data_IF_122268920928
#
_entry.id   IF_122268920928
#
_cell.length_a   1.000
_cell.length_b   1.000
_cell.length_c   1.000
_cell.angle_alpha   90.00
_cell.angle_beta   90.00
_cell.angle_gamma   90.00
#
_symmetry.space_group_name_H-M   'P 1'
#
loop_
_entity.id
_entity.type
_entity.pdbx_description
1 polymer ?
#
# COMPACT_ATOMS: atom_id res chain seq x y z
N UNK A 1 0.90 -24.09 18.89
CA UNK A 1 0.23 -23.32 18.40
C UNK A 1 1.63 -22.50 18.04
N UNK A 2 2.29 -21.88 17.09
CA UNK A 2 3.56 -21.09 17.30
C UNK A 2 3.22 -19.86 17.35
N UNK A 3 3.83 -18.86 17.72
CA UNK A 3 3.87 -17.40 18.37
C UNK A 3 5.07 -16.74 17.45
N UNK A 4 5.88 -17.38 16.89
CA UNK A 4 6.73 -16.41 16.27
C UNK A 4 7.07 -16.78 14.91
N UNK A 5 7.40 -15.92 14.33
CA UNK A 5 7.37 -15.95 12.96
C UNK A 5 9.08 -17.26 12.16
N UNK A 6 8.28 -18.24 11.95
CA UNK A 6 9.57 -18.89 10.95
C UNK A 6 10.45 -18.60 10.38
N UNK A 7 10.92 -17.43 9.75
CA UNK A 7 12.00 -16.55 9.19
C UNK A 7 12.49 -16.22 9.57
N UNK A 8 11.76 -15.09 10.66
CA UNK A 8 12.74 -13.74 11.22
C UNK A 8 13.01 -13.98 13.03
N UNK A 9 12.10 -15.24 13.47
CA UNK A 9 11.55 -15.44 14.71
C UNK A 9 10.75 -14.15 15.79
N UNK A 10 10.95 -13.66 14.84
CA UNK A 10 9.34 -11.90 15.08
C UNK A 10 8.25 -12.79 15.76
N UNK A 11 7.88 -11.84 16.86
CA UNK A 11 6.44 -12.36 17.59
C UNK A 11 5.35 -11.95 16.50
N UNK A 12 4.16 -12.98 16.54
CA UNK A 12 3.34 -12.74 15.67
C UNK A 12 2.36 -12.16 16.70
N UNK A 13 1.83 -11.09 16.58
CA UNK A 13 1.39 -10.15 17.52
C UNK A 13 -0.61 -10.29 16.65
N UNK A 14 -1.35 -9.67 18.20
CA UNK A 14 -2.95 -10.65 17.52
C UNK A 14 -2.82 -11.81 18.79
N UNK A 15 -4.40 -11.94 18.40
CA UNK A 15 -5.19 -13.11 18.86
C UNK A 15 -5.71 -13.82 17.92
N UNK A 16 -5.53 -13.73 16.57
CA UNK A 16 -6.01 -14.18 15.80
C UNK A 16 -7.67 -14.16 15.38
N UNK A 17 -7.89 -13.39 16.17
CA UNK A 17 -9.11 -12.84 15.61
C UNK A 17 -10.40 -13.77 15.26
N UNK A 18 -11.31 -13.66 14.07
CA UNK A 18 -12.24 -14.83 13.71
C UNK A 18 -11.65 -16.09 13.60
N UNK A 19 -10.63 -16.39 13.38
CA UNK A 19 -9.61 -17.38 13.22
C UNK A 19 -9.55 -18.37 13.87
N UNK A 20 -9.68 -18.00 15.28
CA UNK A 20 -9.33 -19.09 16.39
C UNK A 20 -7.68 -19.53 17.02
N UNK A 21 -7.22 -18.87 15.90
CA UNK A 21 -5.82 -19.19 16.25
C UNK A 21 -4.51 -18.08 17.13
N UNK A 22 -5.49 -17.58 18.05
CA UNK A 22 -5.12 -17.11 19.59
C UNK A 22 -3.57 -15.96 19.02
N UNK A 23 -3.03 -16.23 17.39
CA UNK A 23 -1.83 -15.05 17.25
C UNK A 23 -2.18 -14.31 15.76
N UNK A 24 -1.94 -13.53 15.30
CA UNK A 24 -1.86 -13.01 14.13
C UNK A 24 -2.98 -11.44 13.89
N UNK A 25 -2.82 -10.68 13.35
CA UNK A 25 -3.42 -9.66 13.13
C UNK A 25 -4.10 -9.80 11.53
N UNK A 26 -3.08 -9.74 10.97
CA UNK A 26 -2.87 -10.07 9.11
C UNK A 26 -2.74 -11.47 9.10
N UNK A 27 -4.05 -12.27 8.66
CA UNK A 27 -4.06 -13.43 8.02
C UNK A 27 -4.38 -13.58 6.69
N UNK A 28 -4.11 -14.58 6.19
CA UNK A 28 -4.78 -15.11 4.94
C UNK A 28 -5.17 -16.14 4.75
N UNK A 29 -5.99 -16.57 3.78
CA UNK A 29 -6.71 -18.13 3.39
C UNK A 29 -6.98 -18.24 1.74
N UNK A 30 -6.98 -19.59 1.97
CA UNK A 30 -7.23 -20.08 0.74
C UNK A 30 -8.44 -20.97 1.11
N UNK A 31 -9.43 -20.65 0.04
CA UNK A 31 -11.00 -21.87 0.63
C UNK A 31 -11.00 -22.64 0.04
N UNK A 32 -10.30 -22.78 -1.29
CA UNK A 32 -9.86 -23.98 -2.34
C UNK A 32 -9.00 -25.05 -1.99
N UNK A 33 -7.51 -24.44 -1.53
CA UNK A 33 -6.49 -24.99 -0.81
C UNK A 33 -6.67 -25.52 0.35
N UNK A 34 -7.82 -25.03 1.19
CA UNK A 34 -7.48 -25.40 2.79
C UNK A 34 -6.07 -24.69 3.53
N UNK A 35 -6.01 -23.57 2.50
CA UNK A 35 -4.74 -23.40 3.61
C UNK A 35 -5.39 -21.96 4.54
N UNK A 36 -4.42 -21.80 5.43
CA UNK A 36 -4.57 -20.84 6.39
C UNK A 36 -3.04 -20.14 6.91
N UNK A 37 -3.01 -18.91 6.44
CA UNK A 37 -1.25 -18.12 7.30
C UNK A 37 -1.65 -17.17 8.41
N UNK A 38 -0.53 -17.07 9.18
CA UNK A 38 -0.53 -15.83 9.22
C UNK A 38 0.94 -14.61 9.02
N UNK A 39 0.37 -13.63 8.62
CA UNK A 39 1.30 -12.69 8.02
C UNK A 39 1.80 -11.94 9.24
N UNK A 40 3.46 -11.98 9.14
CA UNK A 40 4.56 -11.68 9.73
C UNK A 40 4.57 -10.19 9.82
N UNK A 41 4.41 -9.45 10.93
CA UNK A 41 4.11 -7.79 10.76
C UNK A 41 5.76 -7.32 10.42
N UNK A 42 6.62 -8.12 11.03
CA UNK A 42 8.62 -7.68 10.87
C UNK A 42 8.85 -7.52 9.47
N UNK A 43 8.58 -9.32 8.88
CA UNK A 43 9.23 -9.18 7.50
C UNK A 43 8.49 -9.80 6.60
N UNK A 44 6.86 -9.53 6.39
CA UNK A 44 6.11 -9.54 5.54
C UNK A 44 5.78 -11.13 4.57
N UNK A 45 6.40 -12.41 5.59
CA UNK A 45 6.65 -13.60 5.20
C UNK A 45 5.34 -14.44 5.96
N UNK A 46 4.34 -15.08 5.21
CA UNK A 46 3.25 -16.05 5.76
C UNK A 46 4.03 -17.17 6.27
N UNK A 47 3.42 -17.39 7.04
CA UNK A 47 3.26 -18.76 8.18
C UNK A 47 2.47 -19.63 7.82
N UNK A 48 2.79 -20.77 7.44
CA UNK A 48 1.50 -21.66 7.63
C UNK A 48 1.08 -22.01 8.73
N UNK A 49 -0.19 -22.23 8.87
CA UNK A 49 -1.20 -22.26 10.37
C UNK A 49 -1.34 -23.48 10.11
N UNK A 50 -0.90 -24.72 11.63
CA UNK A 50 -0.76 -25.98 11.54
C UNK A 50 -2.28 -27.04 11.15
N UNK A 51 -2.35 -28.00 10.38
CA UNK A 51 -3.65 -28.49 9.56
C UNK A 51 -4.69 -28.60 10.51
N UNK A 52 -4.67 -29.09 11.95
CA UNK A 52 -5.72 -29.26 13.08
C UNK A 52 -6.58 -28.34 12.67
N UNK A 53 -7.84 -28.68 12.56
CA UNK A 53 -8.97 -27.49 12.54
C UNK A 53 -9.03 -26.60 11.29
N UNK A 54 -8.25 -26.67 10.73
CA UNK A 54 -8.32 -25.43 9.55
C UNK A 54 -9.55 -24.74 9.07
N UNK A 55 -10.34 -25.80 8.61
CA UNK A 55 -11.96 -25.90 7.42
C UNK A 55 -12.60 -24.65 8.98
N UNK A 56 -13.02 -25.53 9.55
CA UNK A 56 -14.16 -24.48 10.74
C UNK A 56 -13.44 -22.62 10.76
N UNK A 57 -12.41 -22.31 10.94
CA UNK A 57 -11.16 -21.53 11.08
C UNK A 57 -11.15 -20.65 9.77
N UNK A 58 -11.26 -21.41 8.45
CA UNK A 58 -11.04 -20.53 7.04
C UNK A 58 -12.61 -20.69 6.65
N UNK A 59 -14.09 -21.02 7.13
CA UNK A 59 -15.09 -20.96 7.14
C UNK A 59 -15.68 -19.52 8.31
N UNK A 60 -14.90 -19.04 9.11
CA UNK A 60 -14.83 -17.88 10.34
C UNK A 60 -14.30 -16.94 9.81
N UNK A 61 -13.23 -17.41 9.10
CA UNK A 61 -12.40 -16.31 7.89
C UNK A 61 -13.16 -15.90 7.09
N UNK A 62 -13.84 -16.47 5.86
CA UNK A 62 -14.30 -16.40 5.03
C UNK A 62 -15.91 -15.65 5.11
N UNK A 63 -16.57 -16.06 6.29
CA UNK A 63 -17.78 -14.88 6.89
C UNK A 63 -17.23 -13.50 7.32
N UNK A 64 -16.52 -13.38 8.22
CA UNK A 64 -15.96 -12.49 8.21
C UNK A 64 -15.23 -11.71 6.50
N UNK A 65 -14.65 -11.98 6.33
CA UNK A 65 -13.86 -11.28 5.16
C UNK A 65 -15.45 -11.53 4.12
N UNK A 66 -16.75 -11.49 4.33
CA UNK A 66 -17.77 -11.64 3.67
C UNK A 66 -18.40 -9.87 3.65
N UNK A 67 -18.21 -10.21 5.52
CA UNK A 67 -18.43 -8.77 6.26
C UNK A 67 -17.37 -7.43 5.98
N UNK A 68 -16.20 -7.70 5.62
CA UNK A 68 -15.16 -6.76 5.47
C UNK A 68 -15.44 -6.26 4.48
N UNK A 69 -14.45 -5.21 4.28
CA UNK A 69 -14.26 -4.10 3.30
C UNK A 69 -13.00 -4.54 2.08
N UNK A 70 -13.04 -4.57 0.98
CA UNK A 70 -12.42 -5.11 0.10
C UNK A 70 -11.13 -3.78 0.33
N UNK A 71 -9.99 -3.49 0.21
CA UNK A 71 -9.14 -2.37 0.38
C UNK A 71 -8.18 -2.31 -0.99
N UNK A 72 -7.66 -3.63 -1.58
CA UNK A 72 -7.86 -3.68 -2.92
C UNK A 72 -7.64 -5.16 -3.31
N UNK A 73 -7.64 -5.71 -4.89
CA UNK A 73 -7.89 -6.82 -4.97
C UNK A 73 -6.37 -7.00 -6.32
N UNK A 74 -6.36 -8.12 -6.81
CA UNK A 74 -5.77 -8.80 -8.14
C UNK A 74 -6.62 -9.89 -8.58
N UNK A 75 -5.71 -10.11 -9.53
CA UNK A 75 -6.31 -11.38 -10.32
C UNK A 75 -6.51 -12.66 -9.02
N UNK A 76 -5.60 -12.60 -8.33
CA UNK A 76 -5.36 -13.90 -7.29
C UNK A 76 -5.66 -13.53 -6.04
N UNK A 77 -5.39 -12.59 -5.61
CA UNK A 77 -5.73 -11.87 -4.20
C UNK A 77 -6.49 -10.76 -3.84
N UNK A 78 -6.97 -10.85 -2.55
CA UNK A 78 -7.93 -9.62 -2.09
C UNK A 78 -7.64 -9.64 -0.84
N UNK A 79 -7.04 -8.03 -0.60
CA UNK A 79 -7.11 -7.21 0.69
C UNK A 79 -8.37 -6.91 1.20
N UNK A 80 -8.86 -7.56 2.35
CA UNK A 80 -9.96 -7.27 2.72
C UNK A 80 -9.73 -6.77 4.23
N UNK A 81 -10.00 -5.70 4.86
CA UNK A 81 -10.15 -5.33 6.49
C UNK A 81 -11.40 -5.61 7.27
N UNK A 82 -11.58 -6.11 7.88
CA UNK A 82 -12.22 -6.53 9.15
C UNK A 82 -11.98 -5.85 10.83
N UNK A 83 -12.68 -5.23 11.26
CA UNK A 83 -12.44 -4.82 12.68
C UNK A 83 -11.46 -4.22 12.43
N UNK A 84 -10.38 -4.58 13.49
CA UNK A 84 -8.91 -4.33 13.88
C UNK A 84 -7.63 -5.22 12.84
N UNK A 85 -8.12 -6.36 11.69
CA UNK A 85 -7.47 -7.21 11.21
C UNK A 85 -7.71 -6.86 9.54
N UNK A 86 -6.51 -7.79 9.29
CA UNK A 86 -6.43 -7.62 7.80
C UNK A 86 -6.53 -8.83 7.41
N UNK A 87 -7.37 -9.43 6.46
CA UNK A 87 -7.77 -10.39 5.89
C UNK A 87 -7.66 -10.51 4.68
N UNK A 88 -6.47 -11.57 4.08
CA UNK A 88 -5.90 -11.97 2.47
C UNK A 88 -6.57 -12.95 2.37
N UNK A 89 -7.87 -13.03 1.15
CA UNK A 89 -8.03 -13.85 0.40
C UNK A 89 -7.57 -14.21 -0.84
N UNK A 90 -7.28 -15.63 -0.79
CA UNK A 90 -6.41 -16.20 -2.18
C UNK A 90 -7.73 -17.05 -2.89
N UNK A 91 -7.16 -16.90 -4.43
CA UNK A 91 -8.30 -17.40 -5.28
C UNK A 91 -8.91 -16.17 -5.83
N UNK A 92 -9.92 -16.30 -7.08
CA UNK A 92 -10.74 -15.96 -7.60
C UNK A 92 -11.52 -14.67 -7.01
N UNK A 93 -11.27 -13.61 -6.72
CA UNK A 93 -11.96 -12.51 -6.08
C UNK A 93 -13.59 -12.52 -6.31
N UNK A 94 -14.59 -12.93 -5.64
CA UNK A 94 -15.89 -12.16 -5.90
C UNK A 94 -15.69 -10.62 -6.26
N UNK A 95 -16.01 -10.15 -7.30
CA UNK A 95 -16.14 -8.79 -7.55
C UNK A 95 -16.96 -7.75 -6.36
N UNK A 96 -16.40 -7.14 -5.81
CA UNK A 96 -17.12 -6.47 -4.63
C UNK A 96 -16.88 -4.79 -4.25
N UNK A 97 -17.77 -4.01 -3.88
CA UNK A 97 -17.12 -3.05 -3.83
C UNK A 97 -16.69 -2.24 -2.88
N UNK A 98 -15.83 -1.26 -3.32
CA UNK A 98 -14.83 -0.78 -1.96
C UNK A 98 -15.69 0.25 -1.29
N UNK A 99 -14.77 0.33 0.27
CA UNK A 99 -15.43 1.27 0.95
C UNK A 99 -14.37 1.74 2.21
N UNK A 100 -14.46 2.87 2.78
CA UNK A 100 -13.35 4.40 2.82
C UNK A 100 -12.53 4.35 4.15
N UNK A 101 -12.77 3.29 4.90
CA UNK A 101 -11.97 3.75 6.39
C UNK A 101 -10.49 3.60 6.85
N UNK A 102 -9.95 3.66 5.90
CA UNK A 102 -8.87 3.14 5.64
C UNK A 102 -7.55 3.89 6.51
N UNK A 103 -7.62 5.16 6.80
CA UNK A 103 -6.61 6.26 6.72
C UNK A 103 -6.03 7.26 8.21
N UNK A 104 -6.67 6.51 8.60
CA UNK A 104 -6.41 7.67 10.40
C UNK A 104 -5.56 6.92 10.84
N UNK A 105 -4.78 5.91 10.58
CA UNK A 105 -3.50 6.01 11.38
C UNK A 105 -2.28 5.76 10.90
N UNK A 106 -2.10 5.21 9.70
CA UNK A 106 -1.07 5.53 8.40
C UNK A 106 -0.59 6.73 8.31
N UNK A 107 -0.96 7.94 8.71
CA UNK A 107 -1.06 9.04 8.68
C UNK A 107 -0.74 9.79 9.84
N UNK A 108 -0.98 9.32 11.11
CA UNK A 108 -0.56 10.00 12.26
C UNK A 108 0.89 10.00 12.44
N UNK A 109 1.44 8.36 12.33
CA UNK A 109 2.93 8.15 12.14
C UNK A 109 3.51 9.12 11.14
N UNK A 110 3.47 9.14 9.81
CA UNK A 110 3.81 10.36 9.18
C UNK A 110 3.92 11.42 9.50
N UNK A 111 2.96 11.78 10.18
CA UNK A 111 2.70 13.37 11.20
C UNK A 111 3.90 13.68 12.08
N UNK A 112 3.67 12.38 13.01
CA UNK A 112 4.72 12.61 14.28
C UNK A 112 6.28 13.25 13.33
N UNK A 113 6.62 12.18 12.54
CA UNK A 113 8.26 11.99 11.68
C UNK A 113 8.41 13.61 10.70
N UNK A 114 7.45 14.17 10.09
CA UNK A 114 6.97 15.76 9.65
C UNK A 114 7.47 16.85 10.94
N UNK A 115 6.90 16.68 12.23
CA UNK A 115 7.03 17.28 13.25
C UNK A 115 8.35 17.31 13.82
N UNK A 116 9.15 15.95 13.55
CA UNK A 116 10.09 16.01 14.37
C UNK A 116 11.41 16.81 13.63
N UNK A 117 10.96 17.39 12.41
CA UNK A 117 11.70 18.29 11.25
C UNK A 117 11.53 19.66 11.91
N UNK A 118 9.94 19.87 11.42
CA UNK A 118 8.93 21.33 11.76
C UNK A 118 9.54 21.68 12.85
N UNK A 119 9.23 21.28 14.06
CA UNK A 119 9.30 21.81 15.60
C UNK A 119 11.03 22.32 15.72
N UNK A 120 11.84 21.68 15.33
CA UNK A 120 13.17 22.33 16.04
C UNK A 120 13.59 23.50 14.46
N UNK A 121 13.07 23.35 13.69
CA UNK A 121 13.71 24.44 12.77
C UNK A 121 12.20 25.43 12.75
N UNK A 122 11.57 25.55 13.27
CA UNK A 122 10.64 26.80 14.31
C UNK A 122 10.91 27.35 15.32
N UNK A 123 11.63 26.27 16.41
CA UNK A 123 12.36 26.76 17.71
C UNK A 123 13.35 27.20 17.47
N UNK A 124 14.81 27.12 16.39
CA UNK A 124 15.93 27.81 15.88
C UNK A 124 15.27 28.74 15.55
N UNK A 125 14.72 28.96 14.78
CA UNK A 125 13.87 30.00 14.23
C UNK A 125 13.55 31.42 14.97
N UNK A 126 12.35 31.20 16.43
CA UNK A 126 12.37 31.43 17.13
C UNK A 126 13.51 31.92 18.32
N UNK A 127 14.10 31.59 18.11
CA UNK A 127 15.51 31.93 18.58
C UNK A 127 16.20 32.76 18.23
N UNK A 128 15.74 32.99 16.72
CA UNK A 128 16.76 34.04 16.09
C UNK A 128 16.04 35.04 15.77
N UNK A 129 14.92 35.07 16.15
CA UNK A 129 13.68 36.15 16.19
C UNK A 129 13.63 37.09 17.32
N UNK A 130 14.49 36.63 18.37
CA UNK A 130 14.42 37.22 19.87
C UNK A 130 15.71 37.87 19.59
N UNK A 131 16.60 37.37 18.61
CA UNK A 131 18.13 38.14 18.95
C UNK A 131 17.88 39.37 17.64
N UNK A 132 17.24 39.01 16.58
CA UNK A 132 16.97 40.32 16.29
C UNK A 132 16.17 41.40 16.13
N UNK A 133 15.31 41.05 17.49
CA UNK A 133 14.44 42.05 17.72
C UNK A 133 15.09 43.30 18.68
N UNK A 134 16.47 43.03 19.25
CA UNK A 134 17.19 43.59 20.18
C UNK A 134 18.01 45.29 19.01
N UNK A 135 17.56 44.69 17.95
CA UNK A 135 18.30 45.74 16.88
C UNK A 135 17.30 46.72 16.24
N UNK A 136 16.43 45.80 16.01
CA UNK A 136 15.29 46.69 14.64
C UNK A 136 13.93 47.45 14.57
N UNK A 137 13.50 47.34 16.57
CA UNK A 137 12.19 47.97 16.60
C UNK A 137 11.00 47.45 15.69
N UNK A 138 11.04 46.58 15.13
CA UNK A 138 10.12 45.79 13.96
C UNK A 138 9.19 44.68 15.08
N UNK A 139 8.00 44.67 14.50
CA UNK A 139 6.60 44.31 15.58
C UNK A 139 6.90 42.51 15.29
N UNK A 140 7.24 41.92 16.59
CA UNK A 140 7.51 40.84 16.81
C UNK A 140 6.15 39.58 16.31
N UNK A 141 4.85 40.71 16.31
CA UNK A 141 3.93 39.76 15.81
C UNK A 141 3.84 39.21 14.10
N UNK A 142 4.49 40.05 13.64
CA UNK A 142 4.19 39.47 11.97
C UNK A 142 5.38 38.79 11.44
N UNK A 143 6.41 38.47 12.07
CA UNK A 143 7.42 37.79 12.01
C UNK A 143 6.80 36.28 12.81
N UNK A 144 6.39 36.29 13.68
CA UNK A 144 5.57 35.06 14.71
C UNK A 144 4.53 34.26 13.71
N UNK A 145 3.58 35.32 12.56
CA UNK A 145 2.69 34.80 12.56
C UNK A 145 2.74 34.60 10.66
N UNK A 146 3.96 34.78 10.38
CA UNK A 146 4.53 34.54 8.67
C UNK A 146 5.25 32.94 9.18
N UNK A 147 6.08 32.71 10.15
CA UNK A 147 6.92 31.10 10.64
C UNK A 147 6.41 30.27 10.58
N UNK A 148 4.66 29.36 10.56
CA UNK A 148 5.13 28.69 9.57
C UNK A 148 4.77 28.59 8.12
N UNK A 149 4.58 29.31 7.74
CA UNK A 149 4.52 29.89 6.29
C UNK A 149 6.28 29.31 6.10
N UNK A 150 6.53 30.07 6.21
CA UNK A 150 8.03 29.95 6.15
C UNK A 150 8.93 28.89 6.13
N UNK A 151 8.71 28.05 7.39
CA UNK A 151 8.70 26.67 8.03
C UNK A 151 8.42 25.54 6.78
N UNK A 152 7.26 26.04 6.57
CA UNK A 152 6.37 24.94 5.19
C UNK A 152 7.37 25.45 3.69
N UNK A 153 7.53 26.59 3.73
CA UNK A 153 8.69 26.43 2.50
C UNK A 153 10.08 25.83 2.18
N UNK A 154 10.14 26.17 3.47
CA UNK A 154 11.73 25.15 3.94
C UNK A 154 11.49 23.78 3.86
N UNK A 155 10.65 23.07 4.34
CA UNK A 155 10.47 21.88 4.12
C UNK A 155 9.66 21.50 2.93
N UNK A 156 9.02 22.04 2.48
CA UNK A 156 8.87 21.62 0.49
C UNK A 156 10.10 21.83 -0.11
N UNK A 157 10.62 22.73 -0.25
CA UNK A 157 11.93 23.08 -0.84
C UNK A 157 12.64 21.66 -0.23
N UNK A 158 13.24 21.26 1.11
CA UNK A 158 13.79 20.21 1.30
C UNK A 158 13.43 19.10 0.09
N UNK A 159 12.24 18.50 0.43
CA UNK A 159 11.38 17.14 0.05
C UNK A 159 11.30 17.79 -1.37
N UNK A 160 11.31 18.59 -2.01
CA UNK A 160 11.01 18.60 -3.43
C UNK A 160 12.48 18.31 -4.17
N UNK A 161 13.56 18.25 -3.92
CA UNK A 161 15.02 17.97 -4.18
C UNK A 161 15.49 16.40 -3.52
N UNK A 162 14.32 15.70 -3.22
CA UNK A 162 14.49 14.38 -2.79
C UNK A 162 14.59 13.95 -4.39
N UNK A 163 15.69 13.63 -4.61
CA UNK A 163 15.95 12.37 -5.91
C UNK A 163 14.73 11.27 -6.10
N UNK A 164 14.11 10.78 -6.89
CA UNK A 164 13.63 10.02 -7.44
C UNK A 164 14.13 8.89 -7.55
N UNK A 165 14.07 7.83 -6.81
CA UNK A 165 14.83 6.19 -6.92
C UNK A 165 14.14 5.24 -8.18
N UNK A 166 14.58 5.22 -9.17
CA UNK A 166 14.16 4.47 -9.81
C UNK A 166 15.21 3.37 -10.11
N UNK A 167 15.27 2.43 -10.71
CA UNK A 167 15.98 0.88 -11.05
C UNK A 167 17.00 1.72 -12.32
N UNK A 168 16.26 2.41 -12.81
CA UNK A 168 17.59 2.70 -14.31
C UNK A 168 16.59 3.89 -14.65
N UNK A 169 17.79 5.14 -14.62
CA UNK A 169 17.10 6.56 -14.87
C UNK A 169 16.92 6.90 -16.77
N UNK A 170 15.59 7.08 -16.64
CA UNK A 170 15.18 7.15 -18.06
C UNK A 170 15.90 8.44 -18.85
N UNK A 171 15.74 8.22 -19.99
CA UNK A 171 16.83 9.01 -21.34
C UNK A 171 15.65 10.12 -21.79
N UNK A 172 15.92 11.49 -22.22
CA UNK A 172 15.38 12.09 -22.72
C UNK A 172 15.14 11.92 -24.33
N UNK A 173 13.67 11.25 -24.78
CA UNK A 173 13.64 11.12 -26.26
C UNK A 173 13.88 12.64 -27.34
N UNK A 174 13.91 13.62 -26.10
CA UNK A 174 13.38 14.95 -27.53
C UNK A 174 14.96 15.07 -27.37
N UNK A 175 16.04 15.47 -26.40
CA UNK A 175 17.37 15.93 -26.12
C UNK A 175 18.35 14.91 -25.43
N UNK A 176 18.13 13.60 -25.11
CA UNK A 176 19.10 12.35 -24.74
C UNK A 176 19.51 12.71 -23.35
N UNK A 177 19.17 13.79 -22.86
CA UNK A 177 19.74 13.81 -21.15
C UNK A 177 19.49 12.82 -20.99
N UNK A 178 19.78 11.97 -19.65
CA UNK A 178 19.38 11.64 -18.87
C UNK A 178 18.68 12.46 -17.49
N UNK A 179 17.46 11.57 -17.41
CA UNK A 179 16.49 12.29 -16.18
C UNK A 179 16.31 12.07 -14.75
N UNK A 180 17.92 13.30 -14.28
CA UNK A 180 17.60 12.92 -12.75
C UNK A 180 16.33 13.48 -12.56
N UNK A 181 15.52 13.07 -11.63
CA UNK A 181 13.89 13.13 -11.58
C UNK A 181 14.32 13.39 -10.06
N UNK A 182 13.49 14.81 -9.68
CA UNK A 182 13.58 15.03 -8.21
C UNK A 182 11.87 15.08 -7.95
N UNK A 183 11.67 15.10 -6.51
CA UNK A 183 10.28 14.86 -6.48
C UNK A 183 9.04 16.25 -6.67
N UNK A 184 10.03 17.31 -6.81
CA UNK A 184 9.37 18.39 -7.29
C UNK A 184 9.32 18.75 -9.00
N UNK A 185 9.61 17.35 -9.71
CA UNK A 185 9.91 17.37 -11.09
C UNK A 185 8.40 16.71 -11.56
N UNK A 186 8.31 15.41 -10.41
CA UNK A 186 7.10 14.73 -10.54
C UNK A 186 5.60 15.61 -10.88
N UNK A 187 5.66 16.60 -10.19
CA UNK A 187 4.34 17.86 -10.36
C UNK A 187 3.91 17.80 -11.33
N UNK A 188 5.09 17.55 -12.32
CA UNK A 188 4.82 18.10 -13.88
C UNK A 188 3.90 16.83 -15.00
N UNK A 189 4.24 15.57 -14.15
CA UNK A 189 4.01 14.68 -14.91
C UNK A 189 2.46 14.12 -14.90
N UNK A 190 2.19 13.05 -16.08
CA UNK A 190 0.91 13.05 -16.16
C UNK A 190 0.51 11.70 -16.29
N UNK A 191 -0.55 11.36 -15.25
CA UNK A 191 -0.98 9.82 -15.78
C UNK A 191 -2.38 9.60 -16.58
N UNK A 192 -1.12 8.48 -17.47
CA UNK A 192 -1.83 7.48 -18.48
C UNK A 192 -2.23 6.81 -19.18
N UNK A 193 -3.23 6.33 -19.84
CA UNK A 193 -3.34 4.64 -20.09
C UNK A 193 -2.32 3.93 -21.13
N UNK A 194 -2.14 3.14 -21.06
CA UNK A 194 -1.03 2.23 -21.64
C UNK A 194 -1.89 0.69 -21.96
N UNK A 195 -1.75 0.84 -23.04
CA UNK A 195 -2.59 -0.56 -23.50
C UNK A 195 -1.60 -1.72 -22.79
N UNK A 196 -0.65 -2.23 -22.61
CA UNK A 196 0.05 -3.63 -22.02
C UNK A 196 0.35 -3.18 -20.29
N UNK A 197 0.33 -1.85 -19.85
CA UNK A 197 0.58 -1.53 -18.85
C UNK A 197 -0.45 -0.45 -17.96
N UNK A 198 -1.53 -0.88 -17.18
CA UNK A 198 -2.95 -0.72 -16.36
C UNK A 198 -2.28 0.83 -16.20
N UNK A 199 -1.25 1.28 -16.08
CA UNK A 199 -0.44 2.59 -15.21
C UNK A 199 1.01 2.98 -16.24
N UNK A 200 0.52 4.37 -16.93
CA UNK A 200 2.11 4.90 -17.39
C UNK A 200 2.08 6.33 -16.82
N UNK A 201 3.35 7.00 -16.97
CA UNK A 201 3.79 8.35 -15.90
C UNK A 201 4.92 8.73 -17.52
N UNK A 202 3.56 10.11 -17.95
CA UNK A 202 5.09 10.67 -19.09
C UNK A 202 5.05 11.46 -18.12
N UNK A 203 6.31 11.42 -18.29
CA UNK A 203 7.71 12.93 -17.35
C UNK A 203 8.03 13.75 -18.43
N UNK A 204 7.90 15.23 -17.45
CA UNK A 204 8.32 15.99 -18.30
C UNK A 204 10.11 15.91 -18.16
N UNK A 205 11.08 16.62 -19.11
CA UNK A 205 12.47 16.55 -18.98
C UNK A 205 12.68 17.68 -18.37
N UNK A 206 13.14 17.69 -16.86
CA UNK A 206 14.12 19.24 -16.07
C UNK A 206 14.80 19.90 -16.92
N UNK A 207 15.16 19.23 -18.22
CA UNK A 207 16.40 20.06 -19.04
C UNK A 207 15.76 20.90 -20.13
N UNK A 208 15.17 20.27 -21.00
CA UNK A 208 14.32 20.83 -21.99
C UNK A 208 12.97 21.34 -21.82
N UNK A 209 12.02 21.18 -20.74
CA UNK A 209 10.93 21.39 -20.30
C UNK A 209 9.81 20.50 -21.07
N UNK A 210 10.21 19.58 -21.93
CA UNK A 210 9.40 19.36 -22.82
C UNK A 210 8.91 17.88 -22.43
N UNK A 211 7.76 16.86 -23.17
CA UNK A 211 7.43 15.26 -22.73
C UNK A 211 8.76 15.13 -23.26
N UNK A 212 9.53 14.11 -22.00
CA UNK A 212 10.85 13.65 -22.57
C UNK A 212 11.14 11.80 -22.30
N UNK A 213 10.77 11.22 -21.26
CA UNK A 213 10.26 9.81 -20.96
C UNK A 213 8.81 9.33 -20.84
N UNK A 214 8.54 8.17 -20.90
CA UNK A 214 7.07 7.33 -20.31
C UNK A 214 7.62 6.15 -19.48
N UNK A 215 7.67 6.44 -18.45
CA UNK A 215 7.17 5.73 -17.09
C UNK A 215 6.46 4.15 -17.07
N UNK A 216 6.92 3.50 -17.36
CA UNK A 216 5.92 1.95 -16.85
C UNK A 216 5.73 1.30 -15.83
N UNK A 217 4.83 0.04 -15.68
CA UNK A 217 4.63 -0.46 -14.31
C UNK A 217 5.20 0.01 -12.99
N UNK A 218 6.10 -0.41 -12.42
CA UNK A 218 6.70 -0.26 -10.84
C UNK A 218 7.72 0.52 -11.19
N UNK A 219 8.24 1.13 -12.55
CA UNK A 219 8.84 2.54 -12.71
C UNK A 219 7.69 3.81 -12.38
N UNK A 220 6.88 3.38 -13.08
CA UNK A 220 5.45 4.50 -13.11
C UNK A 220 5.09 4.74 -11.82
N UNK A 221 4.73 3.32 -10.87
CA UNK A 221 4.39 3.68 -9.74
C UNK A 221 5.15 3.94 -8.76
N UNK A 222 6.44 3.64 -8.40
CA UNK A 222 7.52 3.92 -7.68
C UNK A 222 7.56 5.60 -8.09
N UNK A 223 7.60 6.42 -9.39
CA UNK A 223 7.94 7.58 -9.31
C UNK A 223 6.36 8.11 -8.19
N UNK A 224 5.00 7.71 -9.22
CA UNK A 224 4.11 8.70 -8.24
C UNK A 224 4.11 8.38 -6.47
N UNK A 225 4.50 7.30 -6.07
CA UNK A 225 4.45 7.19 -4.69
C UNK A 225 5.34 8.02 -3.92
N UNK A 226 6.85 8.38 -4.96
CA UNK A 226 7.26 9.02 -4.65
C UNK A 226 7.31 10.47 -4.17
N UNK A 227 6.77 10.72 -5.77
CA UNK A 227 6.39 12.42 -6.35
C UNK A 227 4.84 12.45 -5.35
N UNK A 228 4.13 12.22 -5.62
CA UNK A 228 3.14 12.30 -5.01
C UNK A 228 2.85 12.70 -3.11
N UNK A 229 3.77 12.12 -2.35
CA UNK A 229 4.39 12.01 -1.78
C UNK A 229 4.60 13.79 -1.15
N UNK A 230 5.41 14.20 -1.63
CA UNK A 230 5.41 15.85 -1.94
C UNK A 230 4.79 16.62 -2.29
N UNK A 231 4.18 16.50 -3.32
CA UNK A 231 2.75 17.12 -3.64
C UNK A 231 1.53 17.06 -2.54
N UNK A 232 1.40 16.17 -1.67
CA UNK A 232 0.81 15.83 -0.18
C UNK A 232 1.08 16.64 0.80
N UNK A 233 2.89 17.05 0.79
CA UNK A 233 3.25 18.11 1.65
C UNK A 233 2.06 18.94 3.12
N UNK A 234 1.51 19.31 1.82
CA UNK A 234 0.61 20.17 2.81
C UNK A 234 -0.78 19.78 3.60
N UNK A 235 -0.38 18.67 4.54
CA UNK A 235 -1.59 17.65 4.95
C UNK A 235 -2.76 18.29 5.62
N UNK A 236 -4.37 18.17 5.43
CA UNK A 236 -4.43 18.58 5.87
C UNK A 236 -5.14 17.90 7.19
N UNK A 237 -6.01 18.36 7.98
CA UNK A 237 -7.28 18.26 8.65
C UNK A 237 -7.45 16.50 8.47
N UNK A 238 -7.87 15.49 9.75
CA UNK A 238 -8.19 14.19 9.59
C UNK A 238 -9.55 14.09 8.86
N UNK A 239 -10.38 15.25 8.56
CA UNK A 239 -11.63 15.20 7.70
C UNK A 239 -11.22 15.17 6.06
N UNK A 240 -10.06 15.81 5.45
CA UNK A 240 -9.26 15.77 4.10
C UNK A 240 -9.27 14.28 3.74
N UNK A 241 -8.26 13.37 4.52
CA UNK A 241 -7.87 12.02 4.50
C UNK A 241 -9.84 11.08 4.43
N UNK A 242 -10.83 11.67 5.19
CA UNK A 242 -11.85 10.93 4.62
C UNK A 242 -12.49 11.52 3.71
N UNK A 243 -12.28 12.34 3.01
CA UNK A 243 -12.74 13.30 1.79
C UNK A 243 -12.38 12.22 0.87
N UNK A 244 -10.64 12.33 0.67
CA UNK A 244 -9.70 11.46 -0.35
C UNK A 244 -10.26 10.28 -0.28
N UNK A 245 -10.64 9.68 0.86
CA UNK A 245 -11.11 8.04 0.95
C UNK A 245 -12.22 8.00 0.19
N UNK A 246 -13.27 8.83 0.55
CA UNK A 246 -14.53 8.67 -0.14
C UNK A 246 -14.64 9.26 -1.83
N UNK A 247 -13.84 9.75 -2.40
CA UNK A 247 -13.20 9.65 -3.77
C UNK A 247 -12.62 8.43 -4.13
N UNK A 248 -11.89 7.63 -3.67
CA UNK A 248 -11.74 6.21 -4.07
C UNK A 248 -13.09 5.84 -4.23
N UNK A 249 -13.50 5.60 -3.26
CA UNK A 249 -14.98 4.81 -2.84
C UNK A 249 -15.35 5.16 -4.22
N UNK A 250 -15.82 6.40 -4.78
CA UNK A 250 -17.20 6.80 -5.52
C UNK A 250 -16.44 6.57 -6.61
N UNK A 251 -15.25 6.29 -7.28
CA UNK A 251 -14.89 6.38 -8.36
C UNK A 251 -14.84 4.45 -8.39
N UNK A 252 -15.09 3.54 -7.79
CA UNK A 252 -15.51 2.38 -7.28
C UNK A 252 -13.95 1.41 -7.41
N UNK A 253 -13.27 2.04 -6.51
CA UNK A 253 -11.90 1.38 -5.79
C UNK A 253 -10.21 2.09 -6.42
N UNK A 254 -9.47 1.47 -6.19
CA UNK A 254 -8.10 2.54 -6.72
C UNK A 254 -7.93 2.33 -7.91
N UNK A 255 -8.29 1.26 -8.78
CA UNK A 255 -7.93 1.15 -10.17
C UNK A 255 -8.89 1.84 -11.16
N UNK A 256 -10.49 1.99 -10.81
CA UNK A 256 -10.86 3.06 -11.15
C UNK A 256 -10.98 4.21 -11.03
N UNK A 257 -10.46 4.52 -9.70
CA UNK A 257 -9.74 6.04 -9.53
C UNK A 257 -8.17 6.65 -10.69
N UNK A 258 -7.35 5.51 -10.87
CA UNK A 258 -6.59 5.63 -11.25
C UNK A 258 -7.13 5.94 -12.68
N UNK A 259 -7.49 4.90 -13.34
CA UNK A 259 -8.22 5.35 -14.86
C UNK A 259 -8.50 6.42 -15.04
N UNK A 260 -9.52 7.08 -13.93
CA UNK A 260 -10.04 7.97 -13.94
C UNK A 260 -9.49 9.44 -14.40
N UNK A 261 -8.11 9.04 -13.30
CA UNK A 261 -7.49 10.19 -13.81
C UNK A 261 -6.40 10.05 -14.60
N UNK A 262 -6.17 8.85 -15.17
CA UNK A 262 -5.54 8.94 -16.63
C UNK A 262 -6.04 9.19 -17.97
N UNK A 263 -7.46 9.18 -17.48
CA UNK A 263 -8.44 9.76 -18.75
C UNK A 263 -8.28 11.36 -19.02
N UNK A 264 -7.85 12.08 -17.94
CA UNK A 264 -7.90 13.57 -17.63
C UNK A 264 -7.03 14.15 -18.37
N UNK A 265 -5.92 13.05 -18.33
CA UNK A 265 -4.36 13.96 -18.79
C UNK A 265 -3.80 15.42 -18.36
N UNK A 266 -4.15 15.18 -17.20
CA UNK A 266 -3.61 16.63 -16.22
C UNK A 266 -2.30 16.27 -15.57
N UNK A 267 -1.58 17.21 -15.67
CA UNK A 267 -0.35 17.10 -14.41
C UNK A 267 -0.50 17.00 -12.90
N UNK A 268 -0.23 16.47 -12.38
CA UNK A 268 -0.32 16.07 -11.10
C UNK A 268 -0.35 17.12 -10.26
N UNK A 269 0.43 18.00 -10.42
CA UNK A 269 0.08 19.72 -9.71
C UNK A 269 -1.36 20.37 -10.31
N UNK A 270 -1.91 19.89 -11.39
CA UNK A 270 -3.54 20.24 -11.65
C UNK A 270 -4.24 19.71 -10.72
N UNK A 271 -4.09 18.78 -10.79
CA UNK A 271 -5.04 17.75 -9.62
C UNK A 271 -5.55 18.49 -8.52
N UNK A 272 -6.55 19.07 -7.66
CA UNK A 272 -7.12 19.04 -6.50
C UNK A 272 -6.58 18.42 -5.53
N UNK A 273 -6.52 19.07 -4.52
CA UNK A 273 -5.22 18.47 -3.17
C UNK A 273 -6.35 17.29 -3.11
N UNK A 274 -7.33 16.80 -2.85
CA UNK A 274 -8.20 16.16 -2.79
C UNK A 274 -7.85 14.98 -3.44
N UNK A 275 -8.34 14.89 -4.90
CA UNK A 275 -7.97 13.94 -5.66
C UNK A 275 -6.34 13.06 -5.88
N UNK A 276 -5.28 14.17 -5.75
CA UNK A 276 -3.82 14.09 -5.23
C UNK A 276 -3.79 13.27 -4.55
N UNK A 277 -4.56 13.00 -3.37
CA UNK A 277 -4.42 12.13 -1.70
C UNK A 277 -4.74 10.78 -2.43
N UNK A 278 -5.96 10.86 -3.00
CA UNK A 278 -6.96 9.83 -3.26
C UNK A 278 -6.05 8.67 -4.06
N UNK A 279 -5.47 9.85 -4.71
CA UNK A 279 -4.43 9.11 -5.69
C UNK A 279 -3.08 8.53 -5.47
N UNK A 280 -2.62 9.27 -4.46
CA UNK A 280 -1.39 8.56 -3.53
C UNK A 280 -1.87 7.18 -3.14
N UNK A 281 -3.24 7.36 -2.70
CA UNK A 281 -3.72 6.37 -0.94
C UNK A 281 -4.10 5.13 -2.70
N UNK A 282 -4.45 5.20 -3.57
CA UNK A 282 -5.00 4.21 -4.38
C UNK A 282 -3.79 3.50 -5.28
N UNK A 283 -2.75 4.48 -5.30
CA UNK A 283 -1.34 3.94 -5.61
C UNK A 283 -0.51 2.91 -4.19
N UNK A 284 -1.03 3.32 -3.21
CA UNK A 284 0.26 2.76 -2.51
C UNK A 284 -0.89 1.45 -2.07
N UNK A 285 -2.25 1.62 -2.15
CA UNK A 285 -3.21 0.52 -1.91
C UNK A 285 -3.10 -0.72 -2.96
N UNK A 286 -2.29 -0.26 -4.23
CA UNK A 286 -2.31 -1.31 -5.81
C UNK A 286 -1.40 -1.58 -5.36
N UNK A 287 -0.02 -0.88 -4.97
CA UNK A 287 1.34 -1.50 -4.31
C UNK A 287 1.18 -2.84 -3.23
N UNK A 288 0.58 -2.26 -2.39
CA UNK A 288 -0.03 -3.24 -1.05
C UNK A 288 -0.58 -4.70 -1.87
N UNK A 289 -1.43 -4.61 -2.46
CA UNK A 289 -1.93 -6.67 -3.21
C UNK A 289 -1.10 -7.01 -4.09
N UNK A 290 -0.22 -5.92 -5.01
CA UNK A 290 0.99 -6.55 -5.85
C UNK A 290 1.76 -7.16 -4.89
N UNK A 291 2.24 -7.02 -3.72
CA UNK A 291 3.07 -6.99 -2.55
C UNK A 291 3.01 -8.55 -2.21
N UNK A 292 1.29 -8.25 -1.96
CA UNK A 292 0.94 -9.57 -1.21
C UNK A 292 0.85 -10.38 -1.79
N UNK A 293 0.33 -10.54 -3.53
CA UNK A 293 0.60 -11.61 -4.26
C UNK A 293 1.78 -12.33 -4.84
N UNK A 294 2.79 -11.75 -4.37
CA UNK A 294 4.07 -11.94 -4.54
C UNK A 294 4.92 -12.75 -3.51
N UNK A 295 4.39 -12.18 -2.42
CA UNK A 295 4.58 -13.30 -0.87
C UNK A 295 3.43 -14.53 -1.26
N UNK A 296 2.46 -14.32 -1.53
CA UNK A 296 1.03 -15.61 -1.82
C UNK A 296 2.35 -16.32 -2.55
N UNK A 297 2.62 -16.16 -4.09
CA UNK A 297 3.62 -17.17 -4.77
C UNK A 297 4.62 -17.83 -4.22
N UNK A 298 5.70 -17.16 -3.33
CA UNK A 298 6.76 -17.86 -2.75
C UNK A 298 6.37 -18.64 -1.57
N UNK A 299 4.85 -17.82 -0.81
CA UNK A 299 4.70 -18.89 0.58
C UNK A 299 4.03 -20.19 -0.24
N UNK A 300 3.27 -20.49 -1.24
CA UNK A 300 2.82 -21.21 -2.01
C UNK A 300 3.50 -22.59 -2.68
N UNK A 301 5.26 -21.83 -3.21
CA UNK A 301 5.94 -22.73 -3.12
C UNK A 301 6.40 -23.50 -2.03
N UNK A 302 6.70 -22.79 -0.89
CA UNK A 302 7.10 -23.62 0.40
C UNK A 302 6.12 -24.69 1.08
N UNK A 303 5.04 -23.72 1.07
CA UNK A 303 3.98 -24.71 1.14
C UNK A 303 3.77 -26.28 0.34
N UNK A 304 3.37 -25.82 -0.96
CA UNK A 304 3.46 -27.32 -2.12
C UNK A 304 5.43 -28.23 -1.59
N UNK A 305 5.97 -27.30 -1.11
CA UNK A 305 7.09 -27.98 -0.58
C UNK A 305 7.03 -29.23 0.54
N UNK A 306 6.14 -28.72 1.77
CA UNK A 306 6.01 -28.75 2.67
C UNK A 306 5.28 -30.57 2.68
N UNK A 307 3.94 -29.84 1.68
CA UNK A 307 2.88 -31.00 1.20
C UNK A 307 3.58 -31.97 0.66
N UNK A 308 4.87 -32.17 -0.37
CA UNK A 308 5.48 -33.00 -0.94
C UNK A 308 6.06 -33.69 0.08
N UNK A 309 7.04 -33.21 1.24
CA UNK A 309 7.55 -33.92 2.17
C UNK A 309 6.64 -34.49 3.27
N UNK A 310 5.60 -34.66 3.30
CA UNK A 310 4.31 -35.29 4.27
C UNK A 310 3.81 -36.19 3.12
N UNK A 311 3.99 -36.42 1.73
CA UNK A 311 3.75 -37.75 1.05
C UNK A 311 4.43 -38.29 0.59
N UNK A 312 5.71 -37.88 1.55
CA UNK A 312 6.61 -39.13 1.27
C UNK A 312 6.80 -40.94 2.57
N UNK A 313 5.35 -40.43 2.99
CA UNK A 313 4.96 -41.48 3.93
C UNK A 313 3.61 -42.31 3.19
N UNK A 314 4.21 -43.65 2.18
CA UNK A 314 3.35 -44.33 1.46
C UNK A 314 2.16 -44.83 2.20
N UNK A 315 1.85 -45.05 3.87
CA UNK A 315 0.91 -45.10 4.69
C UNK A 315 -0.29 -44.08 4.34
N UNK A 316 0.23 -42.68 4.56
CA UNK A 316 -0.67 -41.22 4.45
C UNK A 316 -1.19 -41.29 3.10
N UNK A 317 -0.49 -41.27 2.01
CA UNK A 317 -0.83 -41.64 0.50
C UNK A 317 -2.19 -42.64 0.50
N UNK A 318 -1.85 -43.76 1.17
CA UNK A 318 -2.49 -44.90 0.52
C UNK A 318 -4.11 -44.72 1.02
N UNK A 319 -3.61 -44.07 2.38
CA UNK A 319 -5.03 -43.46 3.09
C UNK A 319 -5.50 -42.51 2.54
N UNK A 320 -5.33 -41.59 1.98
CA UNK A 320 -5.73 -40.53 1.34
C UNK A 320 -6.40 -41.08 0.37
N UNK A 321 -5.74 -42.26 -0.61
CA UNK A 321 -6.71 -42.39 -1.99
C UNK A 321 -7.77 -43.75 -0.79
N UNK A 322 -7.52 -44.17 -0.14
CA UNK A 322 -9.06 -44.77 0.45
C UNK A 322 -10.06 -43.95 0.79
N UNK A 323 -9.70 -42.70 1.30
CA UNK A 323 -11.21 -41.66 1.46
C UNK A 323 -11.73 -41.12 0.19
N UNK A 324 -10.40 -40.65 -0.61
CA UNK A 324 -10.76 -40.22 -1.55
C UNK A 324 -11.99 -41.40 -2.60
N UNK A 325 -11.58 -42.51 -2.29
CA UNK A 325 -12.39 -43.66 -2.80
C UNK A 325 -13.77 -43.73 -2.49
N UNK A 326 -13.80 -43.64 -0.87
CA UNK A 326 -15.13 -43.75 -0.75
C UNK A 326 -15.61 -42.24 -0.89
N UNK A 327 -15.53 -41.27 -0.64
CA UNK A 327 -16.08 -39.62 -1.19
C UNK A 327 -16.54 -39.76 -2.39
N UNK A 328 -15.43 -40.48 -3.53
CA UNK A 328 -16.21 -40.66 -4.66
C UNK A 328 -17.11 -41.97 -4.77
N UNK A 329 -17.31 -42.65 -3.92
CA UNK A 329 -18.55 -43.80 -4.12
C UNK A 329 -19.86 -43.89 -3.52
N UNK A 330 -19.97 -42.23 -2.98
CA UNK A 330 -21.35 -42.16 -2.69
C UNK A 330 -22.21 -42.41 -3.84
N UNK A 331 -23.19 -43.33 -3.94
CA UNK A 331 -23.87 -43.58 -4.86
C UNK A 331 -25.32 -42.60 -4.60
N UNK A 332 -25.59 -41.34 -5.61
CA UNK A 332 -27.10 -40.59 -5.85
C UNK A 332 -28.05 -42.19 -5.02
N UNK A 333 -28.59 -42.11 -4.19
CA UNK A 333 -29.74 -43.26 -3.83
C UNK A 333 -30.46 -42.31 -2.84
N UNK A 334 -31.69 -41.56 -3.26
CA UNK A 334 -32.88 -41.33 -3.02
C UNK A 334 -33.61 -40.52 -1.88
#
# INVERSE_FOLDING_TARGET
MYRTCAFCNGKLDGDGGPSGLGVGRRLAFDEWKGRLWVICPKCSRWNLAPLDDRLEQIEALARAAGEGRVAAATEHVALIRWQTYDLVRVGKPRRMEFATWRYGERLRARRREQLKFVVPVTVAAVGLAVAVNVAAGGSLGVFVWNMPNLARMMYTGIIGRRRVSLVEPPICERCGSVLHLQAKHVAYARVVRQAQADVALILSCPTCRTEGAMLVGRDAQAALRQGLTYLALARGSRQRVEDAARLVESAGGPDRLINDVARRELTLRSLGVERRLALEMAVDERAEVEDLERHWKEAEEIAEIADGTLSSDPLLEEELERIRKKLGREPESS
#
